data_IF_372864094052
#
_entry.id   IF_372864094052
#
_cell.length_a   1.000
_cell.length_b   1.000
_cell.length_c   1.000
_cell.angle_alpha   90.00
_cell.angle_beta   90.00
_cell.angle_gamma   90.00
#
_symmetry.space_group_name_H-M   'P 1'
#
loop_
_entity.id
_entity.type
_entity.pdbx_description
1 polymer ?
#
# COMPACT_ATOMS: atom_id res chain seq x y z
N UNK A 1 12.87 11.15 9.05
CA UNK A 1 12.43 10.04 9.10
C UNK A 1 10.63 9.77 9.69
N UNK A 2 10.21 11.06 10.02
CA UNK A 2 8.49 11.19 10.37
C UNK A 2 7.70 10.79 8.89
N UNK A 3 8.27 10.76 7.60
CA UNK A 3 7.37 10.26 6.68
C UNK A 3 6.93 8.89 6.35
N UNK A 4 7.79 7.90 6.90
CA UNK A 4 7.75 6.33 6.56
C UNK A 4 5.63 6.28 7.37
N UNK A 5 5.72 6.27 8.40
CA UNK A 5 4.11 6.36 8.95
C UNK A 5 3.13 6.79 8.33
N UNK A 6 3.55 7.88 7.50
CA UNK A 6 2.32 8.77 6.60
C UNK A 6 2.46 8.13 5.23
N UNK A 7 3.23 7.26 4.68
CA UNK A 7 3.45 6.90 3.09
C UNK A 7 3.00 5.64 3.75
N UNK A 8 2.61 4.73 4.92
CA UNK A 8 2.48 3.56 5.15
C UNK A 8 0.56 3.83 5.12
N UNK A 9 0.09 5.05 5.83
CA UNK A 9 -1.01 5.35 6.00
C UNK A 9 -1.91 5.93 4.88
N UNK A 10 -1.69 6.49 3.84
CA UNK A 10 -1.37 6.48 2.00
C UNK A 10 -1.56 5.90 1.63
N UNK A 11 -0.58 4.56 2.01
CA UNK A 11 -0.96 3.17 0.80
C UNK A 11 -2.18 2.21 1.28
N UNK A 12 -2.52 2.53 2.64
CA UNK A 12 -3.36 1.83 3.25
C UNK A 12 -4.95 2.24 2.74
N UNK A 13 -5.00 3.59 2.89
CA UNK A 13 -6.26 4.33 2.40
C UNK A 13 -6.38 3.93 0.62
N UNK A 14 -5.18 4.02 0.01
CA UNK A 14 -5.01 3.35 -1.53
C UNK A 14 -5.63 2.12 -1.92
N UNK A 15 -5.18 0.96 -1.20
CA UNK A 15 -5.18 -0.10 -1.09
C UNK A 15 -6.95 -0.65 -0.66
N UNK A 16 -7.50 0.44 0.05
CA UNK A 16 -9.11 0.17 0.38
C UNK A 16 -9.40 0.49 -0.76
N UNK A 17 -8.90 1.94 -1.33
CA UNK A 17 -9.71 2.42 -2.30
C UNK A 17 -10.21 1.58 -3.85
N UNK A 18 -8.89 0.70 -4.10
CA UNK A 18 -8.56 0.32 -4.94
C UNK A 18 -9.50 -1.64 -5.03
N UNK A 19 -9.86 -1.71 -4.01
CA UNK A 19 -10.34 -3.26 -3.33
C UNK A 19 -11.76 -2.92 -3.18
N UNK A 20 -11.90 -1.53 -3.29
CA UNK A 20 -13.76 -1.44 -3.21
C UNK A 20 -14.10 -1.04 -4.99
N UNK A 21 -12.97 -0.73 -5.68
CA UNK A 21 -13.64 -0.74 -6.85
C UNK A 21 -13.03 -2.03 -8.03
N UNK A 22 -12.40 -2.71 -7.06
CA UNK A 22 -12.26 -3.77 -8.27
C UNK A 22 -13.22 -4.52 -7.90
N UNK A 23 -14.17 -4.79 -6.49
CA UNK A 23 -15.15 -5.48 -5.79
C UNK A 23 -16.43 -5.11 -6.65
N UNK A 24 -16.23 -3.72 -7.58
CA UNK A 24 -17.55 -3.48 -8.55
C UNK A 24 -17.29 -4.81 -9.71
N UNK A 25 -18.37 -5.66 -10.08
CA UNK A 25 -18.37 -6.04 -11.05
C UNK A 25 -18.89 -5.64 -12.28
N UNK A 26 -19.74 -4.47 -12.31
CA UNK A 26 -19.73 -3.23 -13.36
C UNK A 26 -18.82 -2.99 -14.54
N UNK A 27 -17.74 -2.52 -13.33
CA UNK A 27 -16.30 -1.76 -13.59
C UNK A 27 -15.80 -2.73 -14.36
N UNK A 28 -15.80 -4.08 -14.52
CA UNK A 28 -14.80 -5.14 -15.69
C UNK A 28 -15.87 -5.12 -16.99
N UNK A 29 -17.12 -5.23 -16.57
CA UNK A 29 -17.85 -4.60 -18.00
C UNK A 29 -17.91 -3.46 -18.83
N UNK A 30 -17.76 -2.54 -18.38
CA UNK A 30 -17.63 -1.22 -18.91
C UNK A 30 -16.32 -0.85 -19.12
N UNK A 31 -15.28 -1.17 -18.51
CA UNK A 31 -13.81 -0.55 -18.56
C UNK A 31 -12.74 -1.84 -18.08
N UNK A 32 -12.48 -2.80 -19.19
CA UNK A 32 -11.87 -3.66 -18.58
C UNK A 32 -9.96 -3.21 -18.16
N UNK A 33 -10.02 -2.42 -19.30
CA UNK A 33 -8.55 -1.95 -18.86
C UNK A 33 -8.12 -1.03 -17.83
N UNK A 34 -9.03 -0.72 -17.62
CA UNK A 34 -9.35 0.55 -15.75
C UNK A 34 -9.52 -0.36 -14.49
N UNK A 35 -9.77 -1.68 -15.10
CA UNK A 35 -10.49 -2.77 -13.96
C UNK A 35 -8.34 -2.98 -13.58
N UNK A 36 -8.19 -3.60 -14.47
CA UNK A 36 -6.77 -4.43 -14.91
C UNK A 36 -5.48 -3.15 -14.75
N UNK A 37 -5.89 -2.07 -14.58
CA UNK A 37 -4.45 -0.87 -14.38
C UNK A 37 -5.09 -0.75 -12.56
N UNK A 38 -5.95 -0.63 -12.31
CA UNK A 38 -6.09 -0.83 -10.49
C UNK A 38 -5.57 -2.28 -9.86
N UNK A 39 -6.21 -3.62 -10.94
CA UNK A 39 -5.35 -4.93 -10.49
C UNK A 39 -4.01 -4.65 -10.44
N UNK A 40 -3.26 -4.14 -11.48
CA UNK A 40 -1.99 -3.96 -11.10
C UNK A 40 -1.33 -2.94 -10.29
N UNK A 41 -2.20 -1.83 -10.28
CA UNK A 41 -1.70 -0.70 -8.82
C UNK A 41 -1.70 -1.28 -7.49
N UNK A 42 -2.98 -2.28 -7.30
CA UNK A 42 -3.70 -2.70 -6.20
C UNK A 42 -2.23 -3.46 -5.66
N UNK A 43 -1.62 -4.55 -6.55
CA UNK A 43 -0.56 -5.27 -6.11
C UNK A 43 0.93 -4.54 -5.82
N UNK A 44 1.09 -4.02 -6.39
CA UNK A 44 1.91 -2.24 -6.33
C UNK A 44 2.13 -2.05 -5.21
N UNK A 45 0.89 -1.61 -4.59
CA UNK A 45 1.07 -0.97 -3.50
C UNK A 45 0.89 -1.87 -1.86
N UNK A 46 0.75 -3.08 -2.21
CA UNK A 46 0.69 -4.17 -1.34
C UNK A 46 2.53 -4.36 -1.24
N UNK A 47 3.08 -4.07 -2.46
CA UNK A 47 4.52 -4.60 -2.24
C UNK A 47 5.28 -3.52 -1.45
N UNK A 48 4.66 -2.28 -1.70
CA UNK A 48 5.41 -1.49 -1.49
C UNK A 48 4.87 -0.87 0.26
N UNK A 49 3.84 -0.72 0.63
CA UNK A 49 2.74 -1.08 2.35
C UNK A 49 4.48 -1.80 2.71
N UNK A 50 4.31 -3.14 2.27
CA UNK A 50 5.20 -4.56 3.03
C UNK A 50 6.84 -3.90 3.11
N UNK A 51 7.04 -3.29 1.80
CA UNK A 51 8.56 -2.44 1.95
C UNK A 51 8.58 -1.78 3.09
N UNK A 52 7.74 -0.74 2.82
CA UNK A 52 7.71 0.43 4.08
C UNK A 52 7.47 0.26 5.80
N UNK A 53 6.85 -0.68 5.72
CA UNK A 53 6.59 -1.90 7.04
C UNK A 53 8.29 -2.43 7.50
N UNK A 54 8.79 -3.32 6.68
CA UNK A 54 9.66 -3.27 6.94
C UNK A 54 10.88 -2.73 7.35
N UNK A 55 10.94 -1.47 6.40
CA UNK A 55 12.20 -0.41 6.70
C UNK A 55 11.48 0.29 7.80
N UNK A 56 10.54 0.02 8.41
CA UNK A 56 10.08 0.86 9.81
C UNK A 56 10.33 0.07 10.49
N UNK A 57 10.23 -1.15 10.31
CA UNK A 57 10.86 -2.57 11.64
C UNK A 57 12.29 -2.02 11.97
N UNK A 58 13.20 -1.98 10.81
CA UNK A 58 14.34 -2.15 11.10
C UNK A 58 14.94 -0.98 11.83
N UNK A 59 14.39 0.56 11.49
CA UNK A 59 14.53 1.35 11.77
C UNK A 59 14.03 1.69 13.23
N UNK A 60 13.28 1.17 13.90
CA UNK A 60 12.78 0.83 15.40
C UNK A 60 13.59 0.05 16.03
N UNK A 61 14.25 -1.19 15.40
CA UNK A 61 15.58 -1.74 15.78
C UNK A 61 17.04 -0.81 16.38
N UNK A 62 17.03 -0.17 15.34
CA UNK A 62 18.29 0.58 15.10
C UNK A 62 18.46 1.76 16.28
N UNK A 63 16.76 2.26 16.53
CA UNK A 63 15.96 3.28 17.43
C UNK A 63 17.06 2.65 18.77
N UNK A 64 16.22 1.26 19.16
CA UNK A 64 16.19 0.37 19.95
C UNK A 64 17.42 0.24 20.96
N UNK A 65 18.36 -0.16 19.79
CA UNK A 65 20.05 -0.41 20.06
C UNK A 65 20.58 0.99 20.49
N UNK A 66 20.58 2.25 19.76
CA UNK A 66 20.59 3.52 20.24
C UNK A 66 20.59 4.09 21.43
N UNK A 67 19.28 3.65 22.02
CA UNK A 67 18.57 4.05 23.21
C UNK A 67 18.64 3.24 24.37
N UNK A 68 19.92 1.79 24.12
CA UNK A 68 20.04 1.42 25.45
C UNK A 68 21.26 1.63 25.97
#
# INVERSE_FOLDING_TARGET
MEQLPGEMEKLRVELTALEKALADPALYARDPKGHQTKADRHVAAQAELAAAEDAWLELELLREELGR
#
